data_IF_447037842080
#
_entry.id   IF_447037842080
#
_cell.length_a   1.000
_cell.length_b   1.000
_cell.length_c   1.000
_cell.angle_alpha   90.00
_cell.angle_beta   90.00
_cell.angle_gamma   90.00
#
_symmetry.space_group_name_H-M   'P 1'
#
loop_
_entity.id
_entity.type
_entity.pdbx_description
1 polymer ?
#
# COMPACT_ATOMS: atom_id res chain seq x y z
N UNK A 1 -18.94 -39.79 -34.70
CA UNK A 1 -19.60 -39.07 -33.31
C UNK A 1 -18.76 -38.54 -32.49
N UNK A 2 -18.81 -37.15 -32.39
CA UNK A 2 -17.84 -36.42 -31.29
C UNK A 2 -18.42 -36.57 -30.07
N UNK A 3 -17.54 -36.89 -29.06
CA UNK A 3 -17.87 -37.22 -27.83
C UNK A 3 -17.24 -35.41 -27.18
N UNK A 4 -18.33 -34.95 -26.15
CA UNK A 4 -18.13 -33.98 -25.91
C UNK A 4 -17.33 -34.16 -24.29
N UNK A 5 -16.45 -33.95 -24.19
CA UNK A 5 -16.23 -34.05 -22.41
C UNK A 5 -16.60 -32.89 -22.01
N UNK A 6 -17.47 -33.19 -21.15
CA UNK A 6 -18.00 -32.37 -20.29
C UNK A 6 -17.01 -31.85 -18.83
N UNK A 7 -16.64 -31.00 -18.82
CA UNK A 7 -16.20 -30.56 -17.83
C UNK A 7 -16.46 -30.39 -16.38
N UNK A 8 -16.08 -31.26 -15.51
CA UNK A 8 -16.68 -31.63 -14.38
C UNK A 8 -17.37 -30.47 -13.35
N UNK A 9 -18.24 -30.03 -13.70
CA UNK A 9 -19.67 -29.15 -12.87
C UNK A 9 -19.02 -29.58 -11.22
N UNK A 10 -18.32 -28.55 -10.86
CA UNK A 10 -18.30 -28.86 -9.06
C UNK A 10 -19.33 -28.57 -8.59
N UNK A 11 -19.65 -29.67 -7.68
CA UNK A 11 -21.36 -29.68 -6.92
C UNK A 11 -21.01 -28.03 -6.15
N UNK A 12 -22.39 -27.56 -6.47
CA UNK A 12 -21.99 -26.03 -5.43
C UNK A 12 -21.54 -26.08 -3.78
N UNK A 13 -21.82 -27.12 -3.39
CA UNK A 13 -21.00 -27.70 -2.01
C UNK A 13 -19.66 -27.53 -1.53
N UNK A 14 -18.85 -28.21 -3.00
CA UNK A 14 -17.45 -27.91 -3.39
C UNK A 14 -17.12 -26.62 -3.26
N UNK A 15 -18.08 -26.05 -4.55
CA UNK A 15 -17.61 -24.86 -5.03
C UNK A 15 -17.36 -23.64 -4.03
N UNK A 16 -18.63 -23.63 -2.76
CA UNK A 16 -18.70 -22.40 -1.23
C UNK A 16 -17.50 -23.11 -0.61
N UNK A 17 -17.15 -24.30 -1.02
CA UNK A 17 -16.18 -24.82 0.30
C UNK A 17 -14.88 -23.69 -0.15
N UNK A 18 -14.67 -24.32 -1.28
CA UNK A 18 -13.36 -23.34 -1.82
C UNK A 18 -13.37 -21.89 -1.05
N UNK A 19 -14.24 -21.69 -2.18
CA UNK A 19 -14.43 -19.91 -1.78
C UNK A 19 -14.17 -19.34 0.12
N UNK A 20 -14.89 -20.45 0.36
CA UNK A 20 -14.46 -19.71 1.95
C UNK A 20 -12.91 -20.31 2.51
N UNK A 21 -12.07 -21.16 1.76
CA UNK A 21 -11.13 -21.71 2.67
C UNK A 21 -9.94 -20.40 1.34
N UNK A 22 -10.25 -20.07 0.44
CA UNK A 22 -9.39 -18.74 -0.34
C UNK A 22 -9.98 -17.94 0.83
N UNK A 23 -10.61 -17.61 0.94
CA UNK A 23 -11.03 -16.34 2.10
C UNK A 23 -10.52 -16.22 3.39
N UNK A 24 -10.92 -17.29 4.08
CA UNK A 24 -9.61 -17.47 5.19
C UNK A 24 -8.40 -17.62 4.95
N UNK A 25 -7.77 -18.04 3.79
CA UNK A 25 -6.11 -17.98 3.47
C UNK A 25 -6.00 -16.58 3.13
N UNK A 26 -6.58 -15.60 2.56
CA UNK A 26 -6.64 -14.70 2.35
C UNK A 26 -6.25 -13.46 3.80
N UNK A 27 -7.62 -13.75 4.50
CA UNK A 27 -7.22 -13.13 5.37
C UNK A 27 -6.49 -13.25 6.81
N UNK A 28 -5.72 -14.88 6.93
CA UNK A 28 -4.69 -14.93 7.19
C UNK A 28 -3.90 -14.45 6.89
N UNK A 29 -3.20 -14.58 5.47
CA UNK A 29 -2.13 -13.83 4.42
C UNK A 29 -1.88 -12.24 4.61
N UNK A 30 -3.33 -11.42 4.88
CA UNK A 30 -3.53 -10.29 4.41
C UNK A 30 -4.34 -9.83 6.15
N UNK A 31 -4.08 -9.81 7.18
CA UNK A 31 -4.84 -8.68 8.14
C UNK A 31 -5.01 -8.03 7.70
N UNK A 32 -5.88 -7.21 7.70
CA UNK A 32 -6.20 -5.60 7.86
C UNK A 32 -5.37 -4.70 7.10
N UNK A 33 -5.15 -4.82 5.49
CA UNK A 33 -4.87 -3.90 4.98
C UNK A 33 -5.68 -2.36 4.48
N UNK A 34 -5.20 -1.76 3.87
CA UNK A 34 -5.24 -0.19 3.49
C UNK A 34 -7.25 -0.31 2.64
N UNK A 35 -7.71 -0.19 2.92
CA UNK A 35 -9.00 0.34 1.74
C UNK A 35 -8.80 1.96 1.30
N UNK A 36 -9.45 1.25 0.19
CA UNK A 36 -10.02 2.24 -1.25
C UNK A 36 -11.36 2.25 -1.83
N UNK A 37 -11.45 3.55 -1.90
CA UNK A 37 -12.92 3.33 -2.53
C UNK A 37 -12.85 4.10 -3.78
N UNK A 38 -11.64 4.67 -4.32
CA UNK A 38 -11.07 4.61 -5.56
C UNK A 38 -9.53 4.22 -6.04
N UNK A 39 -8.99 3.85 -7.27
CA UNK A 39 -8.06 4.03 -7.03
C UNK A 39 -6.88 5.19 -7.19
N UNK A 40 -6.11 4.71 -5.82
CA UNK A 40 -4.96 5.90 -5.64
C UNK A 40 -4.66 6.72 -6.58
N UNK A 41 -4.60 8.25 -6.35
CA UNK A 41 -4.39 9.02 -7.59
C UNK A 41 -2.34 8.98 -7.52
N UNK A 42 -1.90 9.44 -8.60
CA UNK A 42 -0.30 9.31 -9.38
C UNK A 42 -0.08 10.60 -8.19
N UNK A 43 1.31 10.53 -7.87
CA UNK A 43 1.62 11.61 -6.64
C UNK A 43 3.76 11.18 -6.83
N UNK A 44 3.69 11.31 -8.24
CA UNK A 44 5.17 11.40 -8.96
C UNK A 44 6.67 11.83 -8.42
N UNK A 45 6.23 12.96 -7.70
CA UNK A 45 7.31 13.57 -6.74
C UNK A 45 7.29 13.40 -5.31
N UNK A 46 6.35 12.52 -4.96
CA UNK A 46 6.54 11.50 -3.89
C UNK A 46 7.20 10.61 -3.76
N UNK A 47 8.26 11.04 -1.97
CA UNK A 47 9.07 9.63 -1.68
C UNK A 47 8.16 9.09 -0.76
N UNK A 48 8.31 7.78 -0.32
CA UNK A 48 8.45 7.12 1.19
C UNK A 48 9.55 6.63 1.85
N UNK A 49 9.54 6.49 3.58
CA UNK A 49 10.69 6.04 4.12
C UNK A 49 9.87 5.19 4.86
N UNK A 50 9.74 4.07 4.83
CA UNK A 50 9.36 3.05 5.75
C UNK A 50 10.07 2.61 6.60
N UNK A 51 9.09 2.91 7.96
CA UNK A 51 10.29 2.84 8.91
C UNK A 51 9.25 1.80 10.05
N UNK A 52 10.12 1.57 11.49
CA UNK A 52 9.07 1.23 12.67
C UNK A 52 9.58 2.26 13.44
N UNK A 53 10.78 3.03 13.11
CA UNK A 53 11.13 3.98 14.33
C UNK A 53 10.31 4.71 14.70
N UNK A 54 9.91 5.63 16.17
CA UNK A 54 9.35 6.57 16.22
C UNK A 54 10.17 7.69 16.13
N UNK A 55 10.21 8.24 14.45
CA UNK A 55 10.82 10.04 14.51
C UNK A 55 10.29 11.05 14.63
N UNK A 56 10.89 11.54 14.93
CA UNK A 56 9.87 13.06 14.99
C UNK A 56 10.00 13.90 13.49
N UNK A 57 8.90 14.68 13.68
CA UNK A 57 9.20 15.71 12.03
C UNK A 57 10.58 16.50 12.05
N UNK A 58 11.18 17.01 13.40
CA UNK A 58 12.41 17.61 13.07
C UNK A 58 13.51 16.76 12.70
N UNK A 59 13.63 15.70 13.18
CA UNK A 59 14.45 14.49 12.54
C UNK A 59 14.57 14.76 11.33
N UNK A 60 13.52 14.14 10.82
CA UNK A 60 13.33 13.98 9.45
C UNK A 60 13.83 15.27 8.52
N UNK A 61 13.08 16.67 9.40
CA UNK A 61 13.27 17.52 8.48
C UNK A 61 15.20 18.05 8.46
N UNK A 62 15.85 17.27 9.32
CA UNK A 62 17.39 17.83 9.77
C UNK A 62 18.05 17.00 8.88
N UNK A 63 17.80 15.61 9.08
CA UNK A 63 18.25 14.13 7.64
C UNK A 63 17.70 14.93 6.21
N UNK A 64 16.54 15.48 5.96
CA UNK A 64 16.80 16.11 4.72
C UNK A 64 17.64 17.52 4.21
N UNK A 65 17.45 17.90 5.09
CA UNK A 65 18.70 19.17 5.27
C UNK A 65 20.02 19.36 5.12
N UNK A 66 20.35 18.21 5.60
CA UNK A 66 22.13 17.20 5.59
C UNK A 66 22.01 17.02 3.59
N UNK A 67 20.99 15.89 3.53
CA UNK A 67 21.15 15.74 2.41
C UNK A 67 21.23 16.89 1.01
N UNK A 68 19.55 17.98 1.26
CA UNK A 68 19.63 18.68 0.25
C UNK A 68 20.10 19.75 1.11
N UNK A 69 21.13 20.60 1.45
CA UNK A 69 21.12 22.03 1.91
C UNK A 69 20.04 22.84 1.17
N UNK A 70 19.70 23.70 1.64
CA UNK A 70 18.51 24.84 1.74
C UNK A 70 17.43 24.30 0.90
N UNK A 71 17.23 23.47 0.99
CA UNK A 71 15.89 23.13 0.10
C UNK A 71 14.34 23.16 0.48
N UNK A 72 14.50 23.47 2.12
CA UNK A 72 13.06 24.30 2.37
C UNK A 72 13.06 25.69 1.44
N UNK A 73 14.38 26.44 1.59
CA UNK A 73 14.46 27.91 1.46
C UNK A 73 14.32 27.97 -0.21
N UNK A 74 15.19 27.39 -0.87
CA UNK A 74 14.19 27.31 -2.24
C UNK A 74 13.28 26.68 -3.05
N UNK A 75 12.25 26.00 -1.82
CA UNK A 75 11.25 25.45 -2.89
C UNK A 75 11.40 24.24 -3.09
N UNK A 76 12.23 23.84 -2.83
CA UNK A 76 12.58 21.64 -3.62
C UNK A 76 12.00 21.03 -2.57
N UNK A 77 11.66 21.13 -1.33
CA UNK A 77 10.60 20.59 -0.58
C UNK A 77 9.35 21.11 -0.26
N UNK A 78 8.05 20.33 -0.82
CA UNK A 78 6.72 20.79 -0.73
C UNK A 78 6.09 20.54 0.69
N UNK A 79 6.06 19.19 1.08
CA UNK A 79 5.55 19.40 1.97
C UNK A 79 6.66 17.78 2.80
N UNK A 80 6.48 17.72 3.69
CA UNK A 80 6.29 16.17 4.77
C UNK A 80 5.12 15.40 5.21
N UNK A 81 4.70 14.19 5.16
CA UNK A 81 3.70 14.28 6.11
C UNK A 81 4.24 12.35 6.72
N UNK A 82 3.35 12.32 7.84
CA UNK A 82 3.15 11.17 8.87
C UNK A 82 2.01 9.98 8.48
N UNK A 83 2.21 9.26 7.95
CA UNK A 83 1.12 8.20 7.70
C UNK A 83 1.56 7.14 8.90
N UNK A 84 0.56 6.96 9.96
CA UNK A 84 0.65 6.08 10.53
C UNK A 84 -0.17 4.81 10.07
N UNK A 85 0.45 3.46 9.32
CA UNK A 85 -0.25 2.36 9.19
C UNK A 85 -0.91 1.72 9.82
N UNK A 86 -0.91 1.71 10.72
CA UNK A 86 -1.48 0.78 12.16
C UNK A 86 -2.86 0.95 11.88
N UNK A 87 -2.82 2.51 12.22
CA UNK A 87 -4.35 3.04 12.40
C UNK A 87 -5.00 2.92 10.77
N UNK A 88 -4.36 3.38 9.90
CA UNK A 88 -4.93 3.36 8.47
C UNK A 88 -5.43 2.01 8.12
N UNK A 89 -4.60 0.86 8.83
CA UNK A 89 -5.14 -0.07 8.13
C UNK A 89 -6.13 -1.20 9.09
N UNK A 90 -5.70 -0.53 10.44
CA UNK A 90 -6.83 -0.94 11.98
C UNK A 90 -5.89 -2.39 12.43
N UNK A 91 -4.49 -2.26 12.25
CA UNK A 91 -3.93 -3.47 12.85
C UNK A 91 -2.34 -3.16 13.79
N UNK A 92 -2.23 -3.65 13.73
CA UNK A 92 -0.64 -3.59 14.85
C UNK A 92 0.71 -4.13 13.99
N UNK A 93 1.69 -3.85 13.73
CA UNK A 93 3.42 -4.64 13.39
C UNK A 93 2.76 -3.99 11.56
N UNK A 94 2.31 -2.98 11.40
CA UNK A 94 2.68 -2.29 10.03
C UNK A 94 3.76 -1.05 10.14
N UNK A 95 4.84 -1.11 9.27
CA UNK A 95 5.46 -0.17 9.23
C UNK A 95 5.31 1.24 8.77
N UNK A 96 5.02 1.93 9.74
CA UNK A 96 4.96 3.73 9.09
C UNK A 96 5.41 4.41 8.32
N UNK A 97 4.92 5.07 7.19
CA UNK A 97 5.64 5.86 6.73
C UNK A 97 5.60 7.58 6.96
N UNK A 98 6.65 7.35 6.52
CA UNK A 98 7.45 9.41 5.84
C UNK A 98 7.19 9.55 4.80
N UNK A 99 5.79 10.65 4.23
CA UNK A 99 6.09 10.72 2.94
C UNK A 99 6.44 12.34 3.06
N UNK A 100 7.81 12.35 1.61
CA UNK A 100 8.31 13.47 1.14
C UNK A 100 8.07 13.90 0.07
N UNK A 101 7.39 15.07 -0.40
CA UNK A 101 6.61 15.51 -1.66
C UNK A 101 7.92 16.57 -2.50
N UNK A 102 8.56 15.93 -3.07
CA UNK A 102 9.51 17.70 -3.65
C UNK A 102 9.32 17.79 -4.69
N UNK A 103 9.58 19.13 -5.41
CA UNK A 103 9.02 19.89 -6.52
C UNK A 103 9.74 19.42 -7.90
N UNK A 104 10.83 19.12 -8.06
CA UNK A 104 11.09 18.52 -9.49
C UNK A 104 11.95 17.37 -9.35
N UNK A 105 12.06 16.19 -10.05
CA UNK A 105 12.61 14.82 -10.39
C UNK A 105 14.10 15.26 -10.66
N UNK A 106 14.79 16.11 -10.63
CA UNK A 106 16.58 15.64 -10.18
C UNK A 106 16.51 15.69 -8.73
N UNK A 107 15.73 16.89 -7.87
CA UNK A 107 15.54 16.52 -6.40
C UNK A 107 14.96 14.89 -6.14
N UNK A 108 14.17 14.76 -6.49
CA UNK A 108 13.66 13.66 -6.39
C UNK A 108 14.43 12.06 -6.47
N UNK A 109 14.99 12.04 -8.03
CA UNK A 109 16.11 11.05 -8.02
C UNK A 109 17.43 11.34 -7.35
N UNK A 110 17.82 12.49 -6.72
CA UNK A 110 18.90 12.30 -5.83
C UNK A 110 18.47 11.25 -4.30
N UNK A 111 17.08 11.88 -3.79
CA UNK A 111 16.83 11.16 -2.53
C UNK A 111 16.65 9.81 -3.22
N UNK A 112 16.26 9.45 -3.46
CA UNK A 112 15.90 7.64 -4.24
C UNK A 112 17.05 7.06 -4.46
N UNK A 113 18.66 7.90 -4.85
CA UNK A 113 20.05 6.79 -4.66
C UNK A 113 20.29 7.09 -3.41
N UNK A 114 19.88 8.40 -2.91
CA UNK A 114 21.04 8.85 -1.13
C UNK A 114 20.25 8.27 0.03
N UNK A 115 18.80 8.26 -0.26
CA UNK A 115 17.91 7.82 1.01
C UNK A 115 18.14 9.14 2.33
N UNK A 116 18.05 8.79 3.27
CA UNK A 116 18.05 9.46 4.40
C UNK A 116 18.88 8.92 5.78
N UNK A 117 19.99 9.65 6.35
CA UNK A 117 20.69 9.21 7.80
C UNK A 117 19.75 9.84 8.72
N UNK A 118 19.30 8.88 9.80
CA UNK A 118 18.59 9.55 10.78
C UNK A 118 19.27 8.58 12.23
N UNK A 119 19.74 9.50 13.00
CA UNK A 119 20.47 8.71 14.41
C UNK A 119 21.69 7.65 13.49
N UNK A 120 22.35 8.12 12.38
CA UNK A 120 23.60 7.18 11.97
C UNK A 120 22.83 6.45 11.22
N UNK A 121 21.25 5.72 11.21
CA UNK A 121 21.24 4.69 10.11
C UNK A 121 20.49 5.26 8.97
N UNK A 122 21.54 4.55 7.71
CA UNK A 122 20.56 4.54 6.79
C UNK A 122 19.50 4.32 6.42
N UNK A 123 18.30 4.91 6.03
CA UNK A 123 16.85 4.28 5.84
C UNK A 123 16.83 4.82 4.12
N UNK A 124 16.53 3.83 3.37
CA UNK A 124 16.21 4.26 1.69
C UNK A 124 14.97 4.50 1.42
N UNK A 125 14.77 5.32 0.69
CA UNK A 125 13.35 6.07 -0.06
C UNK A 125 12.94 5.26 -1.22
N UNK A 126 12.06 5.23 -1.33
CA UNK A 126 11.08 4.76 -2.23
C UNK A 126 9.99 5.72 -3.19
N UNK A 127 9.26 5.06 -3.92
CA UNK A 127 8.41 6.06 -4.38
C UNK A 127 7.13 5.78 -3.97
N UNK A 128 6.34 7.12 -3.49
CA UNK A 128 5.24 6.34 -3.01
C UNK A 128 4.24 5.40 -3.58
N UNK A 129 4.46 6.25 -4.96
CA UNK A 129 3.48 5.33 -5.80
C UNK A 129 3.49 3.96 -6.53
N UNK A 130 4.66 3.16 -5.75
CA UNK A 130 5.00 2.12 -5.89
C UNK A 130 4.29 1.33 -5.00
N UNK A 131 4.64 1.55 -3.40
CA UNK A 131 3.95 1.53 -2.45
C UNK A 131 2.22 1.17 -2.12
N UNK A 132 1.93 2.73 -2.81
CA UNK A 132 0.47 2.88 -2.88
C UNK A 132 0.11 1.72 -3.67
N UNK A 133 0.39 1.72 -5.02
CA UNK A 133 0.01 0.70 -5.78
C UNK A 133 -0.30 -0.63 -5.02
N UNK A 134 0.86 -1.38 -4.64
CA UNK A 134 1.16 -2.49 -3.76
C UNK A 134 -0.30 -2.68 -2.79
N UNK A 135 -0.25 -1.49 -1.96
CA UNK A 135 -1.68 -1.48 -1.02
C UNK A 135 -2.74 -1.90 -2.28
N UNK A 136 -3.09 -1.20 -2.91
CA UNK A 136 -4.37 -1.20 -3.72
C UNK A 136 -4.46 -2.09 -4.77
N UNK A 137 -3.07 -3.02 -4.87
CA UNK A 137 -3.50 -4.25 -5.45
C UNK A 137 -3.88 -5.52 -4.59
N UNK A 138 -3.54 -5.22 -3.37
CA UNK A 138 -4.01 -6.20 -2.08
C UNK A 138 -5.37 -6.13 -2.05
N UNK A 139 -5.79 -4.71 -1.58
CA UNK A 139 -7.14 -3.85 -1.75
C UNK A 139 -8.40 -5.05 -2.76
N UNK A 140 -7.70 -4.85 -4.12
CA UNK A 140 -8.63 -5.34 -4.96
C UNK A 140 -8.67 -6.91 -5.07
N UNK A 141 -7.39 -7.60 -4.73
CA UNK A 141 -7.11 -9.43 -4.27
C UNK A 141 -8.33 -9.13 -3.46
N UNK A 142 -8.06 -8.69 -2.56
CA UNK A 142 -9.58 -8.76 -1.22
C UNK A 142 -10.72 -8.59 -1.25
N UNK A 143 -11.31 -7.43 -2.22
CA UNK A 143 -12.54 -6.97 -2.53
C UNK A 143 -12.74 -8.43 -3.38
N UNK A 144 -11.95 -8.88 -4.21
CA UNK A 144 -12.49 -9.81 -5.68
C UNK A 144 -13.36 -11.43 -4.69
N UNK A 145 -12.34 -11.51 -3.69
CA UNK A 145 -12.49 -12.64 -3.06
C UNK A 145 -13.83 -12.32 -2.27
N UNK A 146 -13.66 -11.78 -1.65
CA UNK A 146 -14.67 -11.23 -0.31
C UNK A 146 -16.31 -11.13 -1.53
N UNK A 147 -15.78 -10.69 -2.76
CA UNK A 147 -17.36 -11.09 -3.47
C UNK A 147 -17.81 -12.03 -4.17
N UNK A 148 -16.70 -12.71 -4.70
CA UNK A 148 -16.74 -14.17 -4.57
C UNK A 148 -18.00 -15.20 -3.67
N UNK A 149 -17.19 -14.72 -2.31
CA UNK A 149 -17.63 -15.37 -1.11
C UNK A 149 -19.19 -14.83 -1.10
N UNK A 150 -19.74 -13.37 -1.23
CA UNK A 150 -20.95 -13.05 -0.89
C UNK A 150 -21.79 -13.89 -1.87
N UNK A 151 -21.34 -13.95 -3.12
CA UNK A 151 -21.85 -14.54 -4.42
C UNK A 151 -22.35 -16.00 -3.76
N UNK A 152 -21.54 -17.35 -3.58
CA UNK A 152 -21.39 -18.75 -2.92
C UNK A 152 -22.45 -18.47 -2.04
N UNK A 153 -22.16 -18.15 -1.25
CA UNK A 153 -23.31 -17.72 -0.02
C UNK A 153 -25.24 -17.00 -0.77
N UNK A 154 -25.02 -16.34 -1.69
CA UNK A 154 -26.52 -16.33 -2.48
C UNK A 154 -26.56 -14.76 -1.73
N UNK A 155 -25.97 -13.99 -1.65
CA UNK A 155 -26.05 -12.46 -1.16
C UNK A 155 -25.88 -12.22 -2.64
N UNK A 156 -27.19 -11.20 -3.03
CA UNK A 156 -27.38 -10.15 -4.22
C UNK A 156 -26.31 -9.42 -4.16
N UNK A 157 -25.46 -8.71 -5.14
CA UNK A 157 -24.63 -7.79 -4.97
C UNK A 157 -25.53 -6.36 -4.52
N UNK A 158 -25.17 -5.96 -3.38
CA UNK A 158 -25.48 -4.51 -2.72
C UNK A 158 -24.56 -3.56 -4.25
N UNK A 159 -24.94 -2.47 -4.61
CA UNK A 159 -24.78 -1.24 -4.92
C UNK A 159 -24.17 -0.69 -3.97
N UNK A 160 -23.05 -0.63 -3.41
CA UNK A 160 -22.48 -0.20 -1.93
C UNK A 160 -21.26 0.63 -3.25
N UNK A 161 -21.51 2.24 -3.59
CA UNK A 161 -20.27 2.97 -4.11
C UNK A 161 -19.32 3.18 -2.84
#
# INVERSE_FOLDING_TARGET
MARSLGRPVKSSKQYLRQVISEYEALDRELPCIRKFSAPPSAQPLCLCMETSEDFTHLEVLEALEAELPGAMESGRLSSIRFENMNVICGTAGRRDRWLITVTDFQTRSRLLRSGLSLRGIAHPLVRHDDLLLGDYRLHLRRSLVRRRMLEALGAEPSEED
#
